data_IF_169275316651
#
_entry.id   IF_169275316651
#
_cell.length_a   1.000
_cell.length_b   1.000
_cell.length_c   1.000
_cell.angle_alpha   90.00
_cell.angle_beta   90.00
_cell.angle_gamma   90.00
#
_symmetry.space_group_name_H-M   'P 1'
#
loop_
_entity.id
_entity.type
_entity.pdbx_description
1 polymer ?
#
# COMPACT_ATOMS: atom_id res chain seq x y z
N UNK A 1 17.29 -23.55 -19.23
CA UNK A 1 15.90 -22.96 -18.21
C UNK A 1 15.12 -22.59 -19.06
N UNK A 2 13.95 -23.42 -18.37
CA UNK A 2 12.55 -22.84 -19.87
C UNK A 2 12.08 -21.75 -19.70
N UNK A 3 11.45 -20.48 -20.60
CA UNK A 3 11.38 -19.34 -21.09
C UNK A 3 9.94 -19.29 -20.49
N UNK A 4 9.44 -20.35 -20.20
CA UNK A 4 7.46 -20.28 -19.53
C UNK A 4 7.20 -19.70 -18.94
N UNK A 5 8.06 -20.70 -17.82
CA UNK A 5 7.71 -20.14 -16.12
C UNK A 5 8.21 -18.46 -15.75
N UNK A 6 8.91 -17.33 -16.48
CA UNK A 6 9.15 -16.69 -16.19
C UNK A 6 8.18 -15.87 -16.84
N UNK A 7 7.73 -15.88 -17.98
CA UNK A 7 6.81 -15.31 -18.97
C UNK A 7 5.13 -15.69 -18.00
N UNK A 8 5.12 -16.87 -17.93
CA UNK A 8 3.90 -17.14 -16.67
C UNK A 8 4.03 -15.74 -15.29
N UNK A 9 4.88 -16.08 -14.62
CA UNK A 9 5.06 -15.04 -13.71
C UNK A 9 5.00 -13.54 -14.27
N UNK A 10 5.50 -13.12 -15.53
CA UNK A 10 5.17 -11.91 -15.76
C UNK A 10 3.64 -11.64 -16.67
N UNK A 11 3.16 -12.23 -17.02
CA UNK A 11 1.85 -12.63 -17.35
C UNK A 11 0.79 -12.46 -16.44
N UNK A 12 0.98 -12.82 -14.94
CA UNK A 12 0.06 -12.73 -13.92
C UNK A 12 0.87 -11.19 -13.25
N UNK A 13 1.60 -10.75 -13.03
CA UNK A 13 2.03 -9.71 -12.86
C UNK A 13 1.78 -8.25 -13.86
N UNK A 14 1.09 -8.72 -15.04
CA UNK A 14 0.28 -7.71 -15.67
C UNK A 14 -1.29 -7.92 -15.64
N UNK A 15 -2.01 -9.41 -15.12
CA UNK A 15 -2.76 -8.82 -15.00
C UNK A 15 -3.24 -7.97 -13.11
N UNK A 16 -1.94 -8.08 -12.15
CA UNK A 16 -1.75 -7.28 -11.36
C UNK A 16 -1.54 -6.08 -11.74
N UNK A 17 -1.37 -5.47 -12.65
CA UNK A 17 -1.43 -4.26 -13.12
C UNK A 17 0.13 -3.55 -12.49
N UNK A 18 1.01 -4.70 -12.12
CA UNK A 18 2.55 -4.31 -11.63
C UNK A 18 3.13 -4.19 -13.12
N UNK A 19 3.26 -4.97 -14.09
CA UNK A 19 3.81 -4.94 -15.73
C UNK A 19 2.41 -4.08 -16.51
N UNK A 20 3.06 -3.51 -17.79
CA UNK A 20 2.20 -3.78 -18.85
C UNK A 20 2.90 -4.53 -20.01
N UNK A 21 1.94 -5.09 -21.12
CA UNK A 21 2.60 -5.57 -22.12
C UNK A 21 2.09 -5.11 -23.63
N UNK A 22 2.78 -4.36 -24.08
CA UNK A 22 2.85 -3.06 -24.84
C UNK A 22 2.80 -4.29 -26.30
N UNK A 23 1.67 -3.73 -27.27
CA UNK A 23 1.64 -4.64 -28.25
C UNK A 23 2.20 -4.71 -29.04
N UNK A 24 3.57 -4.17 -29.50
CA UNK A 24 4.86 -4.54 -29.73
C UNK A 24 5.66 -5.51 -28.79
N UNK A 25 5.07 -6.00 -28.15
CA UNK A 25 5.82 -7.04 -27.14
C UNK A 25 6.22 -6.74 -25.99
N UNK A 26 7.13 -7.93 -25.16
CA UNK A 26 7.40 -7.51 -24.20
C UNK A 26 6.88 -6.75 -22.88
N UNK A 27 7.79 -6.93 -21.96
CA UNK A 27 6.92 -6.24 -20.42
C UNK A 27 7.91 -5.09 -20.14
N UNK A 28 7.04 -4.25 -19.49
CA UNK A 28 7.13 -2.77 -19.14
C UNK A 28 7.01 -2.57 -17.79
N UNK A 29 7.73 -1.42 -16.91
CA UNK A 29 6.78 -0.98 -15.74
C UNK A 29 5.75 0.39 -16.18
N UNK A 30 4.42 0.24 -15.51
CA UNK A 30 3.74 1.65 -15.55
C UNK A 30 4.32 2.24 -15.28
N UNK A 31 4.16 3.24 -16.66
CA UNK A 31 4.13 4.45 -15.96
C UNK A 31 3.76 5.52 -15.03
N UNK A 32 4.83 5.69 -14.03
CA UNK A 32 3.67 6.69 -12.89
C UNK A 32 3.84 8.03 -12.89
N UNK A 33 2.99 8.76 -13.55
CA UNK A 33 2.50 9.83 -12.89
C UNK A 33 1.98 10.26 -12.01
N UNK A 34 2.18 11.90 -11.81
CA UNK A 34 1.62 12.61 -10.30
C UNK A 34 0.01 11.73 -10.29
N UNK A 35 -0.75 11.95 -11.45
CA UNK A 35 -2.42 11.67 -11.37
C UNK A 35 -3.02 10.38 -11.13
N UNK A 36 -2.03 9.25 -11.50
CA UNK A 36 -2.21 8.01 -11.70
C UNK A 36 -1.28 7.55 -9.75
N UNK A 37 -0.73 8.48 -9.57
CA UNK A 37 -0.29 8.49 -8.23
C UNK A 37 -1.37 8.93 -7.14
N UNK A 38 -1.89 9.80 -7.74
CA UNK A 38 -3.17 10.22 -6.63
C UNK A 38 -4.42 9.53 -6.87
N UNK A 39 -4.52 8.54 -7.90
CA UNK A 39 -5.47 8.08 -8.00
C UNK A 39 -5.21 6.44 -7.24
N UNK A 40 -4.18 6.42 -7.19
CA UNK A 40 -3.79 5.36 -5.88
C UNK A 40 -4.07 5.44 -4.53
N UNK A 41 -3.34 7.03 -3.88
CA UNK A 41 -3.81 6.88 -2.84
C UNK A 41 -5.12 7.38 -2.43
N UNK A 42 -6.21 7.67 -3.48
CA UNK A 42 -7.38 7.82 -2.98
C UNK A 42 -7.93 6.58 -3.15
N UNK A 43 -7.96 5.33 -4.17
CA UNK A 43 -8.16 3.96 -3.87
C UNK A 43 -8.15 3.54 -2.88
N UNK A 44 -6.95 3.61 -2.34
CA UNK A 44 -6.28 2.92 -0.93
C UNK A 44 -7.12 3.48 -0.12
N UNK A 45 -7.09 5.11 -0.05
CA UNK A 45 -8.01 4.89 0.89
C UNK A 45 -9.56 4.78 1.16
N UNK A 46 -9.85 4.42 -0.03
CA UNK A 46 -11.82 4.01 -0.04
C UNK A 46 -11.90 2.56 0.35
N UNK A 47 -10.21 1.79 0.18
CA UNK A 47 -10.72 0.34 0.10
C UNK A 47 -9.81 0.56 1.97
N UNK A 48 -9.16 1.04 2.38
CA UNK A 48 -9.30 0.92 4.08
C UNK A 48 -9.97 1.60 5.05
N UNK A 49 -10.76 2.51 4.11
CA UNK A 49 -12.12 2.96 4.71
C UNK A 49 -13.40 1.88 4.65
N UNK A 50 -13.42 1.26 3.63
CA UNK A 50 -14.15 -0.04 3.66
C UNK A 50 -14.08 -1.00 4.56
N UNK A 51 -12.93 -1.40 4.90
CA UNK A 51 -12.13 -2.66 5.71
C UNK A 51 -12.12 -1.78 6.99
N UNK A 52 -12.12 -0.64 7.85
CA UNK A 52 -12.28 -0.25 9.08
C UNK A 52 -13.86 -0.11 9.14
N UNK A 53 -14.45 -0.02 8.23
CA UNK A 53 -15.87 -0.13 8.75
C UNK A 53 -16.54 -1.59 8.77
N UNK A 54 -15.88 -2.78 8.69
CA UNK A 54 -16.01 -3.77 9.18
C UNK A 54 -16.31 -4.06 10.67
N UNK A 55 -17.46 -4.52 11.43
CA UNK A 55 -17.51 -4.94 12.39
C UNK A 55 -16.73 -6.24 12.39
N UNK A 56 -15.70 -6.37 13.57
CA UNK A 56 -14.85 -7.36 13.69
C UNK A 56 -13.53 -6.79 15.17
N UNK A 57 -13.58 -7.19 15.81
CA UNK A 57 -12.70 -7.43 16.99
C UNK A 57 -11.37 -8.30 16.56
N UNK A 58 -10.86 -8.41 15.55
CA UNK A 58 -9.86 -9.07 15.02
C UNK A 58 -8.48 -8.06 15.02
N UNK A 59 -7.96 -7.42 16.09
CA UNK A 59 -7.00 -6.52 15.43
C UNK A 59 -5.76 -7.89 15.88
N UNK A 60 -5.40 -8.51 14.62
CA UNK A 60 -4.03 -9.40 14.57
C UNK A 60 -2.63 -9.19 15.01
N UNK A 61 -2.24 -9.26 15.96
CA UNK A 61 -1.19 -9.42 16.92
C UNK A 61 0.36 -9.16 15.51
N UNK A 62 0.28 -8.34 14.57
CA UNK A 62 1.73 -8.71 13.35
C UNK A 62 2.76 -7.62 14.37
N UNK A 63 4.24 -8.77 14.42
CA UNK A 63 5.07 -8.19 14.53
C UNK A 63 5.30 -6.61 13.53
N UNK A 64 5.43 -5.61 14.01
CA UNK A 64 5.95 -4.57 13.37
C UNK A 64 7.21 -3.80 13.42
N UNK A 65 7.93 -4.61 14.26
CA UNK A 65 9.17 -4.50 14.61
C UNK A 65 10.28 -4.85 13.91
N UNK A 66 10.20 -5.93 12.45
CA UNK A 66 10.91 -6.35 11.90
C UNK A 66 11.43 -5.36 10.71
N UNK A 67 11.94 -4.32 10.88
CA UNK A 67 11.93 -3.21 10.40
C UNK A 67 13.30 -3.07 9.59
N UNK A 68 14.50 -3.81 9.72
CA UNK A 68 15.81 -3.43 9.51
C UNK A 68 16.42 -4.21 8.47
N UNK A 69 15.70 -4.95 7.38
CA UNK A 69 16.23 -5.79 6.76
C UNK A 69 15.94 -4.92 5.45
N UNK A 70 17.23 -4.93 4.57
CA UNK A 70 16.69 -4.46 3.06
C UNK A 70 16.10 -5.34 2.20
N UNK A 71 15.31 -4.13 1.82
CA UNK A 71 14.30 -4.41 0.98
C UNK A 71 12.62 -5.22 1.44
N UNK A 72 12.61 -4.84 3.33
CA UNK A 72 11.69 -5.19 3.67
C UNK A 72 10.45 -4.25 3.36
N UNK A 73 8.95 -4.38 3.20
CA UNK A 73 8.05 -3.53 3.21
C UNK A 73 7.96 -2.58 3.71
N UNK A 74 7.46 -1.58 3.57
CA UNK A 74 7.38 -0.49 4.18
C UNK A 74 6.11 -0.83 5.74
N UNK A 75 6.17 -0.42 6.83
CA UNK A 75 6.00 -0.41 7.64
C UNK A 75 4.08 -0.42 7.63
N UNK A 76 4.10 0.48 6.66
CA UNK A 76 2.51 0.51 6.69
C UNK A 76 1.68 -0.30 5.95
N UNK A 77 2.70 -0.84 5.01
CA UNK A 77 2.09 -1.72 4.34
C UNK A 77 1.34 -3.02 4.93
N UNK A 78 2.05 -3.45 5.83
CA UNK A 78 1.72 -4.37 7.10
C UNK A 78 0.61 -4.42 8.04
N UNK A 79 0.13 -2.93 8.19
CA UNK A 79 -0.88 -2.17 9.14
C UNK A 79 -2.08 -2.25 8.04
N UNK A 80 -1.43 -1.68 6.80
CA UNK A 80 -2.53 -2.13 5.76
C UNK A 80 -3.48 -3.46 5.57
N UNK A 81 -2.63 -4.28 5.96
CA UNK A 81 -2.71 -5.52 5.32
C UNK A 81 -3.27 -6.52 6.72
N UNK A 82 -2.86 -5.99 7.80
CA UNK A 82 -3.53 -5.91 9.37
C UNK A 82 -5.27 -5.71 9.48
N UNK A 83 -5.13 -4.08 8.77
CA UNK A 83 -7.12 -3.72 8.92
C UNK A 83 -7.79 -4.61 7.51
N UNK A 84 -7.23 -5.28 6.45
CA UNK A 84 -7.85 -6.12 5.78
C UNK A 84 -8.10 -7.45 6.16
N UNK A 85 -7.54 -7.32 7.01
CA UNK A 85 -8.07 -9.31 7.88
C UNK A 85 -9.50 -8.75 8.15
N UNK A 86 -9.53 -7.76 8.83
CA UNK A 86 -10.93 -7.50 9.71
C UNK A 86 -12.06 -7.78 8.91
N UNK A 87 -11.88 -8.13 7.53
CA UNK A 87 -13.12 -7.84 6.56
C UNK A 87 -13.64 -9.49 6.69
N UNK A 88 -12.26 -10.37 6.64
CA UNK A 88 -12.49 -11.82 6.55
C UNK A 88 -12.67 -12.40 4.99
N UNK A 89 -12.83 -11.62 4.69
CA UNK A 89 -12.98 -11.57 2.98
C UNK A 89 -11.60 -11.67 2.25
N UNK A 90 -11.00 -12.98 1.60
CA UNK A 90 -9.81 -13.03 0.91
C UNK A 90 -9.24 -12.64 -0.46
N UNK A 91 -10.80 -12.39 -1.10
CA UNK A 91 -10.58 -11.37 -2.34
C UNK A 91 -10.17 -9.79 -2.14
N UNK A 92 -10.49 -9.36 -0.90
CA UNK A 92 -10.67 -8.05 -0.24
C UNK A 92 -9.19 -7.75 0.36
N UNK A 93 -8.29 -9.03 1.36
CA UNK A 93 -6.86 -8.94 1.45
C UNK A 93 -6.25 -8.81 0.13
N UNK A 94 -6.76 -9.63 -1.28
CA UNK A 94 -5.83 -9.96 -2.39
C UNK A 94 -5.72 -8.02 -3.05
N UNK A 95 -6.66 -7.56 -3.14
CA UNK A 95 -7.26 -6.63 -3.38
C UNK A 95 -6.19 -5.39 -2.54
N UNK A 96 -6.12 -5.63 -1.35
CA UNK A 96 -5.38 -4.81 -0.42
C UNK A 96 -3.48 -5.04 -0.49
N UNK A 97 -3.34 -6.28 -0.79
CA UNK A 97 -1.73 -6.69 -1.19
C UNK A 97 -1.25 -6.32 -2.59
N UNK A 98 -2.39 -5.89 -3.49
CA UNK A 98 -2.41 -5.84 -5.08
C UNK A 98 -1.58 -4.16 -4.60
N UNK A 99 -2.57 -3.40 -3.79
CA UNK A 99 -2.56 -2.17 -3.52
C UNK A 99 -1.22 -1.75 -3.37
N UNK A 100 -1.11 -2.70 -1.69
CA UNK A 100 0.64 -2.69 -1.48
C UNK A 100 1.59 -2.46 -2.46
N UNK A 101 1.65 -3.55 -3.31
CA UNK A 101 2.84 -3.57 -4.20
C UNK A 101 3.10 -2.49 -5.45
N UNK A 102 1.61 -2.29 -5.66
CA UNK A 102 1.75 -1.09 -7.11
C UNK A 102 1.97 0.18 -5.87
N UNK A 103 2.20 0.47 -4.88
CA UNK A 103 2.31 1.41 -4.00
C UNK A 103 3.41 1.43 -3.81
N UNK A 104 4.53 0.37 -3.60
CA UNK A 104 5.33 0.20 -3.12
C UNK A 104 6.22 1.07 -3.34
N UNK A 105 6.72 1.23 -4.76
CA UNK A 105 7.68 2.51 -4.96
C UNK A 105 7.70 3.84 -4.80
N UNK A 106 5.94 4.05 -4.60
CA UNK A 106 5.90 5.21 -4.10
C UNK A 106 6.36 5.71 -2.28
N UNK A 107 5.43 4.92 -1.19
CA UNK A 107 6.15 4.22 -0.18
C UNK A 107 7.39 4.46 -0.34
N UNK A 108 8.32 4.04 -0.95
CA UNK A 108 9.78 4.77 -0.82
C UNK A 108 9.90 5.12 -0.98
N UNK A 109 9.87 5.88 -2.17
CA UNK A 109 9.81 7.47 -1.99
C UNK A 109 9.67 8.62 -0.94
N UNK A 110 7.89 8.67 -0.23
CA UNK A 110 8.03 8.67 1.48
C UNK A 110 8.89 8.70 1.78
N UNK A 111 9.39 7.79 2.46
CA UNK A 111 10.51 7.31 3.54
C UNK A 111 11.84 8.17 2.82
N UNK A 112 11.83 9.00 1.74
CA UNK A 112 13.21 9.22 1.38
C UNK A 112 12.72 11.31 1.72
N UNK A 113 11.68 10.99 1.45
CA UNK A 113 10.97 12.81 1.10
C UNK A 113 10.05 13.29 2.16
N UNK A 114 9.63 12.40 3.06
CA UNK A 114 8.64 13.03 3.90
C UNK A 114 9.15 12.55 5.17
N UNK A 115 9.59 13.67 6.17
CA UNK A 115 9.89 13.41 8.23
C UNK A 115 8.85 13.38 8.79
N UNK A 116 9.15 12.84 9.89
CA UNK A 116 8.09 11.85 10.65
C UNK A 116 7.12 11.12 10.12
N UNK A 117 8.04 10.07 9.56
CA UNK A 117 6.73 8.98 8.85
C UNK A 117 6.97 7.98 10.18
N UNK A 118 7.73 7.53 10.78
CA UNK A 118 8.09 6.43 11.95
C UNK A 118 6.95 6.93 13.23
N UNK A 119 7.31 8.02 13.55
CA UNK A 119 6.06 8.79 14.72
C UNK A 119 4.73 8.72 14.02
N UNK A 120 4.00 9.14 13.10
CA UNK A 120 2.95 9.08 12.55
C UNK A 120 2.58 7.29 12.25
N UNK A 121 3.36 6.59 12.00
CA UNK A 121 3.18 5.20 11.88
C UNK A 121 2.91 5.11 13.58
N UNK A 122 3.30 4.76 14.11
CA UNK A 122 3.45 4.55 15.44
C UNK A 122 2.03 4.67 16.29
N UNK A 123 1.84 6.42 15.88
CA UNK A 123 0.39 7.53 16.09
C UNK A 123 -0.87 6.20 15.67
N UNK A 124 -0.58 5.55 14.45
CA UNK A 124 -1.43 5.06 13.30
C UNK A 124 -1.59 3.51 14.18
N UNK A 125 -0.71 2.95 14.39
CA UNK A 125 -0.57 1.70 14.42
C UNK A 125 -1.12 1.73 16.65
N UNK A 126 -0.87 2.58 17.31
CA UNK A 126 -1.04 2.57 18.59
C UNK A 126 -2.81 2.71 18.88
N UNK A 127 -3.36 3.78 17.64
CA UNK A 127 -5.16 3.89 17.69
C UNK A 127 -5.81 2.92 16.50
N UNK A 128 -5.00 1.92 16.14
CA UNK A 128 -5.59 0.42 15.45
C UNK A 128 -5.54 -0.09 16.83
N UNK A 129 -3.90 -0.64 17.71
CA UNK A 129 -4.64 -1.49 18.76
C UNK A 129 -5.20 -0.97 19.96
N UNK A 130 -5.87 0.07 19.92
CA UNK A 130 -7.27 0.60 21.10
C UNK A 130 -8.43 0.59 19.98
N UNK A 131 -8.45 -0.44 19.32
CA UNK A 131 -9.89 -0.81 18.46
C UNK A 131 -10.69 0.24 17.79
N UNK A 132 -10.69 1.90 18.80
CA UNK A 132 -11.86 2.51 18.36
C UNK A 132 -11.37 2.59 16.43
N UNK A 133 -12.91 2.70 16.64
CA UNK A 133 -12.79 3.04 14.89
C UNK A 133 -13.23 3.84 14.32
N UNK A 134 -13.95 5.30 14.81
CA UNK A 134 -14.04 6.44 14.46
C UNK A 134 -12.05 7.33 14.53
N UNK A 135 -11.77 7.13 15.49
CA UNK A 135 -10.24 7.24 15.65
C UNK A 135 -9.42 6.67 14.51
N UNK A 136 -9.16 5.25 14.20
CA UNK A 136 -9.07 4.72 13.03
C UNK A 136 -9.26 5.56 11.52
N UNK A 137 -10.69 5.25 11.59
CA UNK A 137 -10.90 6.06 10.64
C UNK A 137 -10.49 7.33 9.87
N UNK A 138 -10.35 8.33 10.71
CA UNK A 138 -10.14 9.62 10.80
C UNK A 138 -8.16 9.52 10.86
N UNK A 139 -7.82 8.74 11.23
CA UNK A 139 -6.15 8.31 10.81
C UNK A 139 -5.54 8.31 9.50
N UNK A 140 -6.49 6.73 8.91
CA UNK A 140 -6.57 6.73 7.71
C UNK A 140 -6.64 8.01 6.90
N UNK A 141 -7.49 8.63 6.86
CA UNK A 141 -7.99 9.74 6.29
C UNK A 141 -6.62 11.01 6.26
N UNK A 142 -6.46 10.95 7.37
CA UNK A 142 -5.25 12.52 7.92
C UNK A 142 -4.18 11.63 6.99
N UNK A 143 -3.76 10.53 6.90
CA UNK A 143 -2.69 9.43 6.13
C UNK A 143 -2.40 10.01 4.91
N UNK A 144 -3.83 9.88 4.45
CA UNK A 144 -4.07 9.69 2.61
C UNK A 144 -3.96 11.17 2.41
N UNK A 145 -4.77 12.28 3.23
CA UNK A 145 -4.48 13.37 2.82
C UNK A 145 -3.11 14.47 2.89
N UNK A 146 -2.15 13.80 3.79
CA UNK A 146 -0.84 14.36 3.54
C UNK A 146 -0.14 14.23 2.57
N UNK A 147 -0.48 12.71 2.45
CA UNK A 147 0.15 12.04 0.71
C UNK A 147 -0.03 12.99 -0.45
N UNK A 148 -1.37 12.99 -0.68
CA UNK A 148 -1.81 13.97 -1.69
C UNK A 148 -1.28 15.34 -1.85
N UNK A 149 -1.36 15.83 -0.47
CA UNK A 149 -1.11 17.66 -0.77
C UNK A 149 0.57 17.32 -0.56
N UNK A 150 1.27 16.69 0.05
CA UNK A 150 2.90 16.34 -0.80
C UNK A 150 3.25 15.95 -1.76
N UNK A 151 2.40 15.88 -3.16
CA UNK A 151 2.57 14.77 -3.77
C UNK A 151 3.42 15.00 -5.20
N UNK A 152 3.89 16.23 -5.19
CA UNK A 152 4.79 16.82 -6.01
C UNK A 152 6.13 16.53 -5.31
N UNK A 153 5.96 16.43 -4.07
CA UNK A 153 7.92 16.61 -3.32
C UNK A 153 7.56 14.76 -3.32
N UNK A 154 7.00 13.79 -3.20
CA UNK A 154 6.95 12.57 -3.10
C UNK A 154 7.44 12.11 -4.46
N UNK A 155 6.51 12.82 -5.63
CA UNK A 155 6.89 12.34 -6.67
C UNK A 155 8.54 12.46 -7.15
N UNK A 156 9.22 13.69 -7.22
CA UNK A 156 10.34 14.15 -6.80
C UNK A 156 11.12 12.76 -6.70
N UNK A 157 11.12 12.56 -5.54
CA UNK A 157 11.89 10.94 -5.20
C UNK A 157 11.99 10.25 -5.75
N UNK A 158 10.76 9.69 -6.73
CA UNK A 158 11.19 8.47 -7.63
C UNK A 158 11.73 8.42 -8.64
N UNK A 159 12.78 9.17 -8.74
CA UNK A 159 13.77 9.43 -9.38
C UNK A 159 15.14 8.38 -8.63
#
# INVERSE_FOLDING_TARGET
>A
MSATPVREAMLRLVGEALLDMPVTGGFEIPSLDENAARHLYILSQYVMLTAASCRSSLLVSHDFNQQDELGAPPPIELLFDSISQVTQNVFFMHLVRNLNDRMRRIRRAEERKLSGLRREFDALLGKIERGNRQSIRRSVVAYHRRRIRNLPEIMSGLT
#
